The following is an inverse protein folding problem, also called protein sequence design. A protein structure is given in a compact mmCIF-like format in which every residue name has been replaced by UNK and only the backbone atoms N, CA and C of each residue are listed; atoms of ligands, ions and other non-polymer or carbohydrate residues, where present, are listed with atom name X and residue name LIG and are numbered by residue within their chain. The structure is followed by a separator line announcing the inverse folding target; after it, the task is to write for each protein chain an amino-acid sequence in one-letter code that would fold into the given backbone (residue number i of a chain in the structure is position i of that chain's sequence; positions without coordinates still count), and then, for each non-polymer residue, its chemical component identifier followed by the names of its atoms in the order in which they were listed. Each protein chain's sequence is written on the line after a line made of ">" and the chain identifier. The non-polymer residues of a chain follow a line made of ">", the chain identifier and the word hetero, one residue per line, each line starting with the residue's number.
data_IF_785204146694
#
_entry.id   IF_785204146694
#
_cell.length_a   1.000
_cell.length_b   1.000
_cell.length_c   1.000
_cell.angle_alpha   90.00
_cell.angle_beta   90.00
_cell.angle_gamma   90.00
#
_symmetry.space_group_name_H-M   'P 1'
#
loop_
_entity.id
_entity.type
_entity.pdbx_description
1 polymer ?
#
# COMPACT_ATOMS: atom_id res chain seq x y z
N UNK A 1 14.71 -2.31 17.99
CA UNK A 1 14.42 -3.11 16.87
C UNK A 1 13.84 -4.11 17.36
N UNK A 2 15.13 -5.04 17.32
CA UNK A 2 14.89 -6.56 17.63
C UNK A 2 14.30 -7.15 19.02
N UNK A 3 14.28 -6.08 20.07
CA UNK A 3 13.39 -6.89 21.48
C UNK A 3 11.62 -5.81 20.75
N UNK A 4 11.53 -5.19 19.69
CA UNK A 4 10.03 -5.09 19.39
C UNK A 4 9.75 -6.68 18.55
N UNK A 5 10.44 -6.84 17.70
CA UNK A 5 10.16 -7.74 16.63
C UNK A 5 10.10 -9.12 17.35
N UNK A 6 10.49 -9.13 18.25
CA UNK A 6 10.59 -10.26 19.36
C UNK A 6 9.20 -10.26 19.93
N UNK A 7 8.55 -9.04 20.32
CA UNK A 7 7.11 -8.97 20.86
C UNK A 7 6.12 -9.04 19.77
N UNK A 8 6.84 -9.74 18.47
CA UNK A 8 5.59 -9.84 17.19
C UNK A 8 5.04 -8.54 16.44
N UNK A 9 6.33 -7.60 16.55
CA UNK A 9 6.29 -6.13 15.77
C UNK A 9 6.91 -6.84 14.42
N UNK A 10 5.90 -7.02 13.30
CA UNK A 10 6.06 -6.60 11.72
C UNK A 10 6.96 -6.01 10.96
N UNK A 11 6.30 -4.27 11.74
CA UNK A 11 7.42 -3.58 11.15
C UNK A 11 8.78 -3.32 11.19
N UNK A 12 9.35 -3.98 12.47
CA UNK A 12 10.53 -4.02 13.19
C UNK A 12 11.47 -4.06 11.98
N UNK A 13 12.73 -3.12 11.89
CA UNK A 13 13.63 -3.89 11.42
C UNK A 13 14.78 -4.40 11.78
N UNK A 14 15.05 -5.32 11.05
CA UNK A 14 16.25 -6.57 11.01
C UNK A 14 17.38 -5.65 11.17
N UNK A 15 18.41 -6.12 11.84
CA UNK A 15 19.76 -5.56 11.59
C UNK A 15 20.60 -6.10 10.13
N UNK A 16 20.68 -4.70 9.14
CA UNK A 16 21.69 -5.09 8.29
C UNK A 16 22.83 -4.62 8.82
N UNK A 17 24.01 -5.93 9.02
CA UNK A 17 25.29 -5.79 8.61
C UNK A 17 26.26 -5.42 7.79
N UNK A 18 25.69 -5.31 6.73
CA UNK A 18 26.77 -4.80 5.99
C UNK A 18 26.20 -3.05 6.26
N UNK A 19 24.85 -2.60 6.05
CA UNK A 19 24.87 -1.11 6.80
C UNK A 19 26.03 -1.16 7.70
N UNK A 20 26.09 -1.75 8.95
CA UNK A 20 26.78 -1.52 9.97
C UNK A 20 28.03 -0.77 9.77
N UNK A 21 28.74 -2.00 8.80
CA UNK A 21 29.93 -2.53 8.04
C UNK A 21 30.47 -1.01 7.98
N UNK A 22 29.53 -0.10 5.94
CA UNK A 22 29.57 0.62 6.11
C UNK A 22 29.57 2.07 6.80
N UNK A 23 29.15 1.67 8.35
CA UNK A 23 29.18 3.19 9.01
C UNK A 23 30.62 3.19 9.60
N UNK A 24 31.23 1.46 9.82
CA UNK A 24 32.48 1.87 10.47
C UNK A 24 33.18 2.19 9.42
N UNK A 25 33.30 1.81 8.50
CA UNK A 25 34.44 2.45 7.53
C UNK A 25 34.62 4.08 7.40
N UNK A 26 33.47 4.42 7.99
CA UNK A 26 33.54 6.22 8.17
C UNK A 26 32.32 6.85 7.49
N UNK A 27 31.19 7.04 7.76
CA UNK A 27 30.08 7.94 7.78
C UNK A 27 30.64 9.18 7.85
N UNK A 28 30.23 9.91 6.85
CA UNK A 28 30.79 11.89 7.45
C UNK A 28 29.33 12.25 7.82
N UNK A 29 29.84 13.16 8.38
CA UNK A 29 28.50 14.42 9.14
C UNK A 29 27.34 14.49 8.40
N UNK A 30 26.46 13.72 8.08
CA UNK A 30 25.54 13.90 6.68
C UNK A 30 23.97 14.30 7.09
N UNK A 31 23.27 14.56 6.89
CA UNK A 31 21.86 14.78 6.85
C UNK A 31 20.97 14.33 5.83
N UNK A 32 19.81 13.72 5.97
CA UNK A 32 18.92 13.03 4.93
C UNK A 32 17.60 13.13 5.20
N UNK A 33 16.68 13.98 3.71
CA UNK A 33 15.36 14.07 3.94
C UNK A 33 14.65 13.15 2.85
N UNK A 34 13.68 12.87 3.86
CA UNK A 34 12.56 12.10 3.01
C UNK A 34 10.94 13.27 2.83
N UNK A 35 10.52 13.41 1.46
CA UNK A 35 9.28 14.03 0.90
C UNK A 35 8.63 12.72 0.10
N UNK A 36 7.22 12.48 1.27
CA UNK A 36 6.07 11.88 0.14
C UNK A 36 5.56 12.65 -0.93
N UNK A 37 5.93 12.14 -2.35
CA UNK A 37 6.01 12.90 -3.40
C UNK A 37 4.07 13.22 -3.79
N UNK A 38 3.44 12.12 -3.27
CA UNK A 38 1.89 11.66 -2.99
C UNK A 38 1.18 12.54 -2.70
N UNK A 39 1.53 12.72 -1.21
CA UNK A 39 1.30 13.91 -0.31
C UNK A 39 1.39 15.42 -0.50
N UNK A 40 2.81 15.18 -0.99
CA UNK A 40 2.85 16.86 -1.62
C UNK A 40 1.95 16.98 -2.46
N UNK A 41 1.87 16.48 -3.33
CA UNK A 41 0.78 16.79 -4.56
C UNK A 41 -0.67 16.90 -4.12
N UNK A 42 -1.10 15.96 -3.24
CA UNK A 42 -2.69 16.08 -2.52
C UNK A 42 -2.53 17.62 -1.89
N UNK A 43 -1.67 18.28 -1.04
CA UNK A 43 -1.74 19.41 -0.34
C UNK A 43 -1.35 20.86 -1.45
N UNK A 44 -0.79 20.30 -2.26
CA UNK A 44 -0.59 21.07 -3.46
C UNK A 44 -2.48 21.75 -4.41
N UNK A 45 -3.11 20.42 -4.52
CA UNK A 45 -4.06 19.93 -5.33
C UNK A 45 -5.26 20.20 -4.29
N UNK A 46 -4.76 20.21 -2.89
CA UNK A 46 -6.32 20.71 -2.21
C UNK A 46 -6.83 19.21 -2.49
N UNK A 47 -6.53 18.14 -2.61
CA UNK A 47 -6.82 16.84 -2.16
C UNK A 47 -6.63 15.73 -1.44
N UNK A 48 -8.25 15.70 -0.47
CA UNK A 48 -8.01 14.59 0.91
C UNK A 48 -7.63 13.16 0.44
N UNK A 49 -7.74 12.66 -0.66
CA UNK A 49 -7.56 11.63 -0.85
C UNK A 49 -6.26 10.77 -1.94
N UNK A 50 -5.72 10.19 -1.12
CA UNK A 50 -4.16 9.61 -2.58
C UNK A 50 -4.58 9.27 -3.72
N UNK A 51 -6.16 8.34 -3.55
CA UNK A 51 -6.37 8.20 -4.97
C UNK A 51 -6.85 9.24 -6.49
N UNK A 52 -6.57 10.26 -6.15
CA UNK A 52 -7.72 11.30 -6.66
C UNK A 52 -5.26 12.08 -7.18
N UNK A 53 -4.46 11.79 -6.96
CA UNK A 53 -3.50 12.37 -7.14
C UNK A 53 -2.87 11.11 -7.95
N UNK A 54 -3.17 9.56 -8.12
CA UNK A 54 -2.43 8.64 -8.81
C UNK A 54 -3.32 8.49 -10.03
N UNK A 55 -2.75 8.44 -11.27
CA UNK A 55 -3.20 7.85 -12.73
C UNK A 55 -4.22 6.97 -12.53
N UNK A 56 -3.85 5.82 -11.87
CA UNK A 56 -3.83 4.41 -11.76
C UNK A 56 -4.16 3.83 -10.18
N UNK A 57 -4.85 4.68 -9.22
CA UNK A 57 -5.05 3.62 -7.98
C UNK A 57 -5.57 2.59 -7.84
N UNK A 58 -4.57 1.72 -6.74
CA UNK A 58 -4.71 0.30 -6.15
C UNK A 58 -6.34 -0.21 -5.80
N UNK A 59 -7.34 -0.21 -6.99
CA UNK A 59 -8.43 -0.83 -6.81
C UNK A 59 -8.47 -2.04 -5.97
N UNK A 60 -9.84 -1.95 -5.25
CA UNK A 60 -9.82 -3.65 -5.17
C UNK A 60 -10.78 -4.37 -6.38
N UNK A 61 -10.55 -5.50 -6.68
CA UNK A 61 -11.75 -6.10 -7.66
C UNK A 61 -12.65 -6.09 -7.19
N UNK A 62 -13.59 -5.87 -8.39
CA UNK A 62 -15.11 -5.81 -8.42
C UNK A 62 -15.58 -7.37 -8.19
N UNK A 63 -16.57 -7.31 -7.35
CA UNK A 63 -17.59 -8.66 -7.02
C UNK A 63 -17.65 -9.27 -8.29
N UNK A 64 -17.59 -10.48 -8.67
CA UNK A 64 -18.29 -11.15 -10.19
C UNK A 64 -19.42 -11.94 -9.35
N UNK A 65 -20.32 -11.13 -9.77
CA UNK A 65 -21.47 -11.83 -9.60
C UNK A 65 -21.86 -13.32 -9.98
N UNK A 66 -21.87 -14.37 -9.66
CA UNK A 66 -22.22 -14.97 -10.78
C UNK A 66 -23.58 -15.35 -11.20
N UNK A 67 -24.04 -15.09 -12.67
CA UNK A 67 -25.41 -15.12 -13.41
C UNK A 67 -25.66 -16.48 -13.27
N UNK A 68 -26.90 -16.32 -12.77
CA UNK A 68 -28.13 -17.34 -12.58
C UNK A 68 -27.94 -17.84 -13.85
N UNK A 69 -28.35 -19.16 -14.62
CA UNK A 69 -28.59 -19.71 -15.33
C UNK A 69 -30.44 -19.10 -16.17
N UNK A 70 -30.41 -18.92 -17.46
CA UNK A 70 -31.53 -18.52 -17.78
C UNK A 70 -33.27 -19.12 -16.77
N UNK A 71 -32.51 -20.72 -16.62
CA UNK A 71 -33.38 -21.42 -16.05
C UNK A 71 -34.55 -21.19 -15.25
N UNK A 72 -32.97 -20.50 -13.95
CA UNK A 72 -33.73 -19.91 -12.70
C UNK A 72 -34.57 -18.82 -12.68
N UNK A 73 -34.67 -17.78 -13.96
CA UNK A 73 -35.47 -16.56 -14.06
C UNK A 73 -36.63 -16.84 -14.77
N UNK A 74 -36.64 -18.21 -15.52
CA UNK A 74 -38.20 -19.19 -15.84
C UNK A 74 -38.70 -19.50 -14.82
N UNK A 75 -38.51 -19.97 -14.10
CA UNK A 75 -38.81 -20.53 -12.74
C UNK A 75 -39.69 -19.85 -11.52
N UNK A 76 -38.88 -18.37 -12.37
CA UNK A 76 -39.60 -17.27 -11.32
C UNK A 76 -40.48 -16.83 -11.93
N UNK A 77 -40.86 -16.83 -13.12
CA UNK A 77 -41.40 -16.46 -14.08
C UNK A 77 -41.48 -14.80 -14.42
N UNK A 78 -40.07 -14.85 -14.91
CA UNK A 78 -39.35 -13.68 -15.43
C UNK A 78 -39.31 -13.98 -16.67
N UNK A 79 -39.93 -13.12 -17.62
CA UNK A 79 -39.60 -13.51 -19.44
C UNK A 79 -38.26 -13.48 -19.61
N UNK A 80 -37.36 -13.73 -20.35
CA UNK A 80 -36.02 -12.89 -20.83
C UNK A 80 -36.11 -11.30 -21.05
#
# INVERSE_FOLDING_TARGET
>A
QMRLSEKGDDEAMIIDKDFVRALEYGMPPTSGMGIGMDRLTMLMTGQSTIQEVLFFPQMRPEKITPKDTPAKFMELGISE
#
